data_IF_320113531802
#
_entry.id   IF_320113531802
#
_cell.length_a   1.000
_cell.length_b   1.000
_cell.length_c   1.000
_cell.angle_alpha   90.00
_cell.angle_beta   90.00
_cell.angle_gamma   90.00
#
_symmetry.space_group_name_H-M   'P 1'
#
loop_
_entity.id
_entity.type
_entity.pdbx_description
1 polymer ?
#
# COMPACT_ATOMS: atom_id res chain seq x y z
N UNK A 1 -23.08 -57.88 2.00
CA UNK A 1 -22.62 -59.58 3.38
C UNK A 1 -22.41 -58.67 4.69
N UNK A 2 -23.40 -58.91 5.42
CA UNK A 2 -24.00 -59.78 6.71
C UNK A 2 -23.27 -59.41 7.90
N UNK A 3 -23.32 -59.36 8.95
CA UNK A 3 -24.61 -59.50 9.26
C UNK A 3 -24.09 -58.92 11.23
N UNK A 4 -24.93 -58.65 11.81
CA UNK A 4 -26.16 -58.87 12.72
C UNK A 4 -25.08 -59.71 14.06
N UNK A 5 -25.39 -59.29 15.35
CA UNK A 5 -26.58 -59.59 16.37
C UNK A 5 -25.61 -59.34 17.80
N UNK A 6 -26.27 -58.57 18.68
CA UNK A 6 -27.30 -58.76 19.55
C UNK A 6 -26.79 -58.80 20.85
N UNK A 7 -26.76 -59.02 22.26
CA UNK A 7 -28.03 -58.89 23.07
C UNK A 7 -27.86 -58.83 24.63
N UNK A 8 -28.95 -57.63 25.01
CA UNK A 8 -29.37 -57.54 26.03
C UNK A 8 -29.08 -58.56 27.54
N UNK A 9 -29.57 -57.79 28.52
CA UNK A 9 -30.00 -58.63 29.64
C UNK A 9 -29.62 -57.49 31.07
N UNK A 10 -29.78 -57.16 31.99
CA UNK A 10 -31.24 -57.37 32.79
C UNK A 10 -31.07 -56.65 34.02
N UNK A 11 -32.03 -55.84 34.61
CA UNK A 11 -32.37 -55.12 35.64
C UNK A 11 -31.50 -55.58 36.83
N UNK A 12 -31.50 -54.95 38.08
CA UNK A 12 -31.72 -55.19 39.16
C UNK A 12 -32.36 -53.65 40.04
N UNK A 13 -33.01 -53.58 40.82
CA UNK A 13 -33.69 -52.62 41.59
C UNK A 13 -32.43 -52.26 42.92
N UNK A 14 -32.61 -50.76 43.31
CA UNK A 14 -32.25 -50.89 44.68
C UNK A 14 -32.32 -49.53 45.32
N UNK A 15 -33.45 -49.06 45.84
CA UNK A 15 -33.36 -47.96 46.92
C UNK A 15 -32.71 -46.37 46.48
N UNK A 16 -33.86 -45.24 46.62
CA UNK A 16 -33.16 -44.10 47.21
C UNK A 16 -32.77 -43.61 48.50
N UNK A 17 -32.16 -43.22 48.62
CA UNK A 17 -32.53 -41.92 49.60
C UNK A 17 -31.80 -40.50 49.35
N UNK A 18 -32.95 -39.31 49.20
CA UNK A 18 -32.82 -38.44 49.74
C UNK A 18 -31.75 -36.95 49.34
N UNK A 19 -31.81 -36.02 48.57
CA UNK A 19 -32.06 -34.78 48.75
C UNK A 19 -30.75 -34.10 49.33
N UNK A 20 -30.06 -33.70 48.40
CA UNK A 20 -29.49 -32.56 48.79
C UNK A 20 -29.26 -31.26 48.19
N UNK A 21 -30.11 -30.07 47.58
CA UNK A 21 -29.51 -29.74 46.84
C UNK A 21 -28.21 -28.80 46.01
N UNK A 22 -28.36 -29.13 45.07
CA UNK A 22 -26.28 -28.47 45.06
C UNK A 22 -27.16 -27.41 43.68
N UNK A 23 -27.12 -26.26 43.70
CA UNK A 23 -27.45 -25.75 42.64
C UNK A 23 -26.72 -25.13 41.92
N UNK A 24 -26.61 -26.18 40.81
CA UNK A 24 -24.99 -25.66 39.90
C UNK A 24 -25.66 -24.09 39.28
N UNK A 25 -25.53 -23.33 39.28
CA UNK A 25 -24.97 -21.86 38.61
C UNK A 25 -24.28 -22.07 37.17
N UNK A 26 -25.24 -22.26 36.69
CA UNK A 26 -25.00 -22.13 34.84
C UNK A 26 -24.23 -21.08 34.61
N UNK A 27 -23.01 -20.53 35.04
CA UNK A 27 -22.25 -19.38 34.20
C UNK A 27 -22.52 -19.59 32.56
N UNK A 28 -22.85 -18.66 32.33
CA UNK A 28 -22.84 -18.90 30.60
C UNK A 28 -21.24 -18.83 29.79
N UNK A 29 -21.39 -19.78 29.12
CA UNK A 29 -19.91 -20.07 28.79
C UNK A 29 -19.48 -19.15 27.63
N UNK A 30 -18.48 -18.07 28.33
CA UNK A 30 -17.83 -17.32 27.65
C UNK A 30 -17.35 -17.56 26.07
N UNK A 31 -18.09 -16.45 25.63
CA UNK A 31 -17.69 -16.55 24.04
C UNK A 31 -16.01 -16.59 23.55
N UNK A 32 -15.75 -17.56 23.28
CA UNK A 32 -14.00 -17.47 23.07
C UNK A 32 -14.14 -16.45 22.28
N UNK A 33 -13.03 -15.40 22.92
CA UNK A 33 -12.33 -14.51 22.08
C UNK A 33 -12.49 -15.26 20.80
N UNK A 34 -12.81 -14.70 19.09
CA UNK A 34 -12.38 -15.37 18.06
C UNK A 34 -11.32 -13.68 18.30
N UNK A 35 -9.57 -14.84 17.67
CA UNK A 35 -8.93 -13.91 17.67
C UNK A 35 -9.32 -12.53 16.48
N UNK A 36 -9.05 -11.36 16.77
CA UNK A 36 -9.80 -10.42 15.85
C UNK A 36 -8.57 -10.44 14.61
N UNK A 37 -8.97 -11.05 13.58
CA UNK A 37 -8.15 -11.06 12.41
C UNK A 37 -7.38 -9.42 11.96
N UNK A 38 -6.26 -9.83 12.62
CA UNK A 38 -5.29 -8.31 12.36
C UNK A 38 -5.40 -8.14 10.46
N UNK A 39 -6.81 -7.33 10.52
CA UNK A 39 -6.80 -6.35 9.01
C UNK A 39 -5.70 -6.05 8.68
N UNK A 40 -4.96 -6.58 7.90
CA UNK A 40 -3.70 -6.27 6.95
C UNK A 40 -3.81 -4.91 6.45
N UNK A 41 -3.10 -3.71 7.19
CA UNK A 41 -3.55 -2.42 6.54
C UNK A 41 -2.58 -2.04 5.37
N UNK A 42 -1.57 -3.15 4.85
CA UNK A 42 -0.89 -2.73 3.68
C UNK A 42 -1.23 -3.53 2.18
N UNK A 43 -1.35 -2.70 1.03
CA UNK A 43 -1.63 -3.81 0.14
C UNK A 43 -0.65 -4.46 -0.41
N UNK A 44 -1.63 -5.79 -0.95
CA UNK A 44 -0.88 -6.78 -1.96
C UNK A 44 -0.26 -6.57 -2.94
N UNK A 45 0.39 -7.08 -3.69
CA UNK A 45 1.13 -6.83 -5.04
C UNK A 45 0.32 -6.81 -5.84
N UNK A 46 -1.13 -7.91 -5.81
CA UNK A 46 -2.27 -7.92 -6.75
C UNK A 46 -2.85 -6.29 -7.05
N UNK A 47 -3.14 -6.01 -5.10
CA UNK A 47 -3.93 -4.61 -5.06
C UNK A 47 -3.59 -3.81 -6.17
N UNK A 48 -2.07 -3.65 -5.88
CA UNK A 48 -0.56 -2.61 -6.22
C UNK A 48 -0.95 -2.40 -7.66
N UNK A 49 -0.89 -3.60 -8.04
CA UNK A 49 -1.14 -4.12 -9.91
C UNK A 49 -1.84 -3.75 -10.52
N UNK A 50 -3.13 -3.89 -10.17
CA UNK A 50 -4.30 -3.73 -10.70
C UNK A 50 -5.09 -2.26 -10.65
N UNK A 51 -4.32 -1.70 -9.55
CA UNK A 51 -4.57 0.00 -9.28
C UNK A 51 -3.70 0.99 -10.17
N UNK A 52 -2.09 0.37 -10.02
CA UNK A 52 -1.64 0.58 -11.29
C UNK A 52 -1.43 0.53 -12.55
N UNK A 53 -2.08 -0.43 -13.11
CA UNK A 53 -2.40 -0.66 -14.39
C UNK A 53 -3.36 0.28 -14.97
N UNK A 54 -4.59 0.47 -13.68
CA UNK A 54 -5.83 0.69 -14.30
C UNK A 54 -5.74 2.07 -14.00
N UNK A 55 -4.68 2.59 -13.24
CA UNK A 55 -4.12 4.26 -13.31
C UNK A 55 -3.42 4.12 -14.67
N UNK A 56 -2.21 4.05 -15.15
CA UNK A 56 -1.57 3.91 -15.91
C UNK A 56 -2.46 4.00 -17.44
N UNK A 57 -3.24 2.81 -17.25
CA UNK A 57 -4.00 2.44 -19.13
C UNK A 57 -2.93 1.14 -19.84
N UNK A 58 -2.07 1.00 -18.65
CA UNK A 58 -1.36 -0.42 -19.62
C UNK A 58 -1.68 -1.78 -18.95
N UNK A 59 -0.73 -2.34 -19.02
CA UNK A 59 -1.03 -4.05 -19.23
C UNK A 59 -0.56 -4.35 -17.59
N UNK A 60 -1.42 -5.46 -17.23
CA UNK A 60 -1.77 -5.64 -15.70
C UNK A 60 0.21 -6.40 -15.88
N UNK A 61 0.30 -6.95 -16.86
CA UNK A 61 2.00 -7.54 -16.87
C UNK A 61 2.98 -6.62 -16.59
N UNK A 62 2.73 -5.72 -17.62
CA UNK A 62 3.64 -4.32 -17.26
C UNK A 62 3.78 -3.99 -16.28
N UNK A 63 2.38 -3.45 -15.14
CA UNK A 63 2.87 -2.90 -14.12
C UNK A 63 2.94 -3.98 -13.17
N UNK A 64 2.74 -5.64 -13.19
CA UNK A 64 3.27 -6.71 -12.38
C UNK A 64 5.07 -6.48 -12.02
N UNK A 65 5.51 -6.39 -13.69
CA UNK A 65 7.20 -6.27 -13.36
C UNK A 65 7.93 -5.61 -12.61
N UNK A 66 6.84 -4.08 -12.82
CA UNK A 66 7.38 -2.91 -12.02
C UNK A 66 6.96 -3.09 -10.14
N UNK A 67 5.88 -3.43 -9.68
CA UNK A 67 5.95 -3.79 -8.80
C UNK A 67 6.07 -5.04 -7.68
N UNK A 68 6.64 -6.05 -8.77
CA UNK A 68 7.49 -7.11 -8.05
C UNK A 68 9.19 -6.84 -7.76
N UNK A 69 9.71 -5.88 -8.69
CA UNK A 69 10.65 -4.57 -8.64
C UNK A 69 10.78 -4.67 -7.20
N UNK A 70 9.88 -3.46 -7.14
CA UNK A 70 10.03 -2.76 -5.45
C UNK A 70 9.36 -3.58 -4.08
N UNK A 71 8.74 -4.62 -4.42
CA UNK A 71 8.20 -5.05 -3.95
C UNK A 71 9.01 -6.50 -2.96
N UNK A 72 10.19 -6.58 -3.61
CA UNK A 72 11.62 -7.59 -3.33
C UNK A 72 12.28 -6.35 -3.01
N UNK A 73 12.87 -5.11 -3.14
CA UNK A 73 12.87 -3.90 -2.43
C UNK A 73 12.35 -4.05 -1.05
N UNK A 74 11.18 -3.68 -0.92
CA UNK A 74 10.56 -2.95 -0.15
C UNK A 74 9.46 -3.15 0.70
N UNK A 75 9.52 -4.74 -0.15
CA UNK A 75 7.66 -5.49 0.57
C UNK A 75 6.74 -4.49 0.32
N UNK A 76 5.75 -4.76 1.00
CA UNK A 76 4.23 -4.48 1.26
C UNK A 76 4.20 -2.41 1.52
N UNK A 77 3.84 -1.94 0.81
CA UNK A 77 3.30 -0.79 1.44
C UNK A 77 2.00 -0.30 1.75
N UNK A 78 1.82 0.22 2.51
CA UNK A 78 0.84 1.41 3.98
C UNK A 78 0.08 2.03 3.01
N UNK A 79 0.76 2.60 1.69
CA UNK A 79 -0.77 3.64 1.15
C UNK A 79 0.02 3.79 -0.38
N UNK A 80 -0.56 4.49 -1.34
CA UNK A 80 -0.18 4.49 -2.69
C UNK A 80 -0.82 6.20 -2.98
N UNK A 81 0.20 7.05 -3.28
CA UNK A 81 -0.55 7.90 -4.43
C UNK A 81 -0.37 7.70 -5.77
N UNK A 82 -1.74 8.60 -5.95
CA UNK A 82 -1.98 8.43 -7.53
C UNK A 82 -2.09 9.83 -8.24
N UNK A 83 -1.66 10.33 -9.19
CA UNK A 83 -2.11 11.66 -9.63
C UNK A 83 -1.22 12.36 -10.85
N UNK A 84 -1.13 13.14 -11.46
CA UNK A 84 -0.53 13.77 -12.37
C UNK A 84 0.11 14.81 -12.18
N UNK A 85 1.47 14.50 -12.92
CA UNK A 85 2.93 15.65 -12.79
C UNK A 85 2.76 16.31 -14.02
N UNK A 86 3.28 17.55 -14.18
CA UNK A 86 3.25 18.88 -14.72
C UNK A 86 4.97 19.47 -14.51
N UNK A 87 5.42 19.98 -15.57
CA UNK A 87 6.71 20.41 -15.71
C UNK A 87 7.23 20.86 -16.80
N UNK A 88 7.97 21.82 -16.92
CA UNK A 88 8.50 22.40 -17.87
C UNK A 88 10.47 22.83 -17.86
N UNK A 89 11.13 22.02 -18.70
CA UNK A 89 12.64 22.48 -18.63
C UNK A 89 13.18 22.83 -19.69
N UNK A 90 13.91 23.77 -19.99
CA UNK A 90 14.65 23.43 -20.98
C UNK A 90 16.45 22.77 -20.91
N UNK A 91 17.17 23.21 -19.52
CA UNK A 91 17.81 21.84 -19.06
C UNK A 91 17.97 21.71 -17.70
N UNK A 92 17.27 22.76 -16.74
CA UNK A 92 16.49 22.46 -15.63
C UNK A 92 15.09 23.14 -15.35
N UNK A 93 14.14 22.61 -14.90
CA UNK A 93 13.08 23.07 -14.34
C UNK A 93 12.46 22.52 -13.11
N UNK A 94 11.26 22.47 -12.67
CA UNK A 94 10.58 22.55 -11.92
C UNK A 94 8.82 21.58 -12.23
N UNK A 95 9.45 20.51 -11.21
CA UNK A 95 7.99 19.85 -11.53
C UNK A 95 7.00 19.71 -10.69
N UNK A 96 5.71 19.92 -11.21
CA UNK A 96 4.68 19.71 -9.83
C UNK A 96 3.75 19.00 -9.99
N UNK A 97 3.28 18.32 -9.22
CA UNK A 97 2.08 17.11 -9.30
C UNK A 97 0.56 17.03 -8.19
N UNK A 98 0.09 16.52 -8.27
CA UNK A 98 -1.32 16.88 -7.57
C UNK A 98 -2.48 15.73 -7.75
N UNK A 99 -2.40 14.56 -6.30
CA UNK A 99 -2.96 13.42 -6.79
C UNK A 99 -4.01 13.57 -5.56
N UNK A 100 -4.15 11.62 -4.80
CA UNK A 100 -4.26 11.47 -3.43
C UNK A 100 -4.04 10.64 -3.10
N UNK A 101 -3.69 10.55 -2.27
CA UNK A 101 -3.15 9.62 -0.73
C UNK A 101 -4.14 8.45 -0.94
N UNK A 102 -4.28 7.64 -1.14
CA UNK A 102 -5.22 6.33 -0.62
C UNK A 102 -4.69 5.60 -0.21
N UNK A 103 -5.60 5.49 1.14
CA UNK A 103 -5.06 3.81 2.06
C UNK A 103 -6.41 3.36 2.40
N UNK A 104 -6.29 2.07 3.09
CA UNK A 104 -7.41 1.09 2.86
C UNK A 104 -8.24 1.48 4.17
N UNK A 105 -7.98 2.25 5.05
CA UNK A 105 -8.75 2.72 6.16
C UNK A 105 -9.46 4.05 6.68
N UNK A 106 -8.96 4.86 5.51
CA UNK A 106 -9.10 5.81 5.21
C UNK A 106 -9.16 6.65 4.24
N UNK A 107 -10.44 7.68 3.98
CA UNK A 107 -10.94 8.76 3.02
C UNK A 107 -9.41 8.97 2.09
N UNK A 108 -9.79 9.14 0.59
CA UNK A 108 -8.42 9.28 -0.07
C UNK A 108 -8.16 10.98 0.32
N UNK A 109 -6.87 11.24 0.58
CA UNK A 109 -6.51 13.00 0.86
C UNK A 109 -5.52 13.83 -0.05
N UNK A 110 -6.39 14.71 -0.66
CA UNK A 110 -5.81 15.45 -1.66
C UNK A 110 -4.32 15.49 -1.12
N UNK A 111 -3.04 15.64 -1.97
CA UNK A 111 -1.64 15.93 -1.64
C UNK A 111 -1.14 16.40 -3.25
N UNK A 112 -0.08 17.32 -3.20
CA UNK A 112 0.65 17.77 -3.69
C UNK A 112 1.96 17.61 -3.53
N UNK A 113 2.87 17.74 -4.59
CA UNK A 113 4.28 17.57 -4.90
C UNK A 113 5.26 18.80 -5.76
N UNK A 114 6.08 18.72 -5.19
CA UNK A 114 7.04 19.69 -6.48
C UNK A 114 8.86 19.29 -6.20
N UNK A 115 8.77 19.56 -7.14
CA UNK A 115 11.02 19.17 -6.92
C UNK A 115 11.48 19.19 -8.74
N UNK A 116 12.98 19.78 -8.56
CA UNK A 116 13.82 19.94 -9.52
C UNK A 116 13.18 18.67 -10.55
N UNK A 117 13.33 19.33 -11.61
CA UNK A 117 13.10 18.67 -13.13
C UNK A 117 14.44 19.06 -14.43
N UNK A 118 14.79 17.93 -14.36
CA UNK A 118 16.14 17.78 -15.19
C UNK A 118 15.87 16.60 -16.51
N UNK A 119 15.81 17.52 -17.80
CA UNK A 119 15.93 16.85 -19.01
C UNK A 119 15.09 18.13 -19.96
N UNK A 120 15.21 17.87 -21.24
CA UNK A 120 14.12 18.70 -22.30
C UNK A 120 13.10 18.17 -22.27
N UNK A 121 12.12 19.11 -21.74
CA UNK A 121 10.85 18.28 -21.95
C UNK A 121 9.96 19.72 -22.66
N UNK A 122 10.16 19.93 -23.89
CA UNK A 122 9.45 20.55 -24.84
C UNK A 122 8.70 20.03 -25.05
N UNK A 123 7.46 20.99 -24.17
CA UNK A 123 5.77 20.99 -23.87
C UNK A 123 5.17 20.86 -22.97
N UNK A 124 4.42 21.41 -22.58
CA UNK A 124 3.94 21.08 -21.20
C UNK A 124 3.24 19.86 -21.09
N UNK A 125 3.83 18.69 -20.90
CA UNK A 125 3.30 16.86 -21.12
C UNK A 125 2.85 17.05 -19.45
N UNK A 126 2.04 16.47 -19.47
CA UNK A 126 1.04 15.96 -17.94
C UNK A 126 1.66 14.43 -17.91
N UNK A 127 2.78 14.05 -17.14
CA UNK A 127 2.78 12.53 -17.03
C UNK A 127 2.40 12.06 -15.82
N UNK A 128 1.73 10.57 -15.44
CA UNK A 128 1.02 10.00 -14.91
C UNK A 128 2.21 9.72 -13.48
N UNK A 129 2.00 9.94 -12.63
CA UNK A 129 2.72 9.38 -11.34
C UNK A 129 1.98 8.44 -10.52
N UNK A 130 2.50 7.23 -10.41
CA UNK A 130 1.99 6.51 -9.11
C UNK A 130 2.91 5.81 -8.09
N UNK A 131 2.92 6.64 -6.87
CA UNK A 131 3.98 6.38 -5.75
C UNK A 131 3.13 5.81 -4.80
N UNK A 132 4.39 4.14 -4.61
CA UNK A 132 4.21 3.33 -2.81
C UNK A 132 4.45 4.11 -2.12
N UNK A 133 3.91 3.76 -0.91
CA UNK A 133 4.29 4.72 0.44
C UNK A 133 4.54 3.80 1.58
N UNK A 134 5.49 4.20 2.08
CA UNK A 134 6.53 2.78 3.14
C UNK A 134 6.71 3.59 4.50
N UNK A 135 5.83 2.72 5.58
CA UNK A 135 6.04 3.20 6.59
C UNK A 135 5.69 4.52 7.33
N UNK A 136 4.54 4.82 6.59
CA UNK A 136 3.63 5.75 6.80
C UNK A 136 2.33 5.87 7.89
N UNK A 137 2.85 6.61 9.23
CA UNK A 137 2.41 5.79 10.51
C UNK A 137 0.93 7.48 10.27
N UNK A 138 1.26 8.26 9.78
CA UNK A 138 0.67 9.16 10.16
C UNK A 138 0.50 10.26 8.85
N UNK A 139 -0.21 10.98 7.85
CA UNK A 139 -0.12 11.39 6.73
C UNK A 139 0.40 12.71 7.15
N UNK A 140 0.91 13.49 8.12
CA UNK A 140 1.47 14.53 8.20
C UNK A 140 2.88 14.32 7.84
N UNK A 141 3.04 12.97 8.08
CA UNK A 141 4.42 12.69 8.05
C UNK A 141 4.90 12.85 6.27
N UNK A 142 4.14 12.81 5.49
CA UNK A 142 4.40 12.65 3.87
C UNK A 142 4.74 14.15 3.71
N UNK A 143 4.42 14.99 4.98
CA UNK A 143 4.42 16.28 4.02
C UNK A 143 6.12 17.30 4.61
N UNK A 144 6.64 16.61 3.88
CA UNK A 144 8.18 17.39 3.95
C UNK A 144 8.96 16.88 2.41
N UNK A 145 10.36 17.58 2.86
CA UNK A 145 10.98 17.08 1.84
C UNK A 145 11.61 15.95 1.96
N UNK A 146 11.87 15.03 0.81
CA UNK A 146 12.35 13.62 0.48
C UNK A 146 13.29 13.57 -0.82
N UNK A 147 14.43 13.69 -0.10
CA UNK A 147 15.47 13.63 -0.81
C UNK A 147 15.89 12.17 -1.71
N UNK A 148 16.50 12.07 -2.86
CA UNK A 148 16.48 10.82 -3.55
C UNK A 148 17.31 9.88 -3.03
N UNK A 149 17.41 8.67 -3.08
CA UNK A 149 18.30 7.60 -2.87
C UNK A 149 19.21 7.54 -3.80
N UNK A 150 20.45 8.14 -3.82
CA UNK A 150 21.54 7.74 -4.71
C UNK A 150 21.53 6.05 -5.49
N UNK A 151 21.66 5.76 -6.61
CA UNK A 151 21.53 4.83 -7.41
C UNK A 151 20.04 4.08 -7.69
N UNK A 152 19.41 4.50 -7.20
CA UNK A 152 18.05 3.86 -6.73
C UNK A 152 16.83 3.95 -8.63
N UNK A 153 17.41 4.26 -9.12
CA UNK A 153 16.66 5.03 -10.54
C UNK A 153 16.72 3.26 -11.18
N UNK A 154 15.81 3.01 -11.97
CA UNK A 154 15.07 1.81 -12.84
C UNK A 154 14.37 1.88 -13.57
N UNK A 155 14.56 0.74 -14.37
CA UNK A 155 13.66 0.95 -16.00
C UNK A 155 12.97 -0.12 -16.09
N UNK A 156 11.64 -0.67 -15.67
CA UNK A 156 11.44 -1.74 -15.86
C UNK A 156 9.93 -1.89 -16.50
N UNK A 157 9.93 -2.42 -17.91
CA UNK A 157 8.95 -2.49 -18.60
C UNK A 157 8.26 -1.43 -19.04
N UNK A 158 8.95 -0.08 -19.46
CA UNK A 158 8.63 1.25 -19.43
C UNK A 158 8.39 2.09 -18.20
N UNK A 159 8.39 1.58 -17.16
CA UNK A 159 8.08 2.46 -16.02
C UNK A 159 9.25 2.55 -15.05
N UNK A 160 9.64 3.89 -15.03
CA UNK A 160 10.61 4.28 -14.66
C UNK A 160 10.59 4.49 -12.76
N UNK A 161 11.27 4.46 -12.61
CA UNK A 161 11.34 3.86 -11.06
C UNK A 161 12.35 4.50 -9.71
N UNK A 162 12.39 5.22 -9.19
CA UNK A 162 12.97 5.82 -7.99
C UNK A 162 12.59 5.82 -6.70
N UNK A 163 13.61 5.70 -5.87
CA UNK A 163 13.28 5.86 -4.29
C UNK A 163 13.63 6.98 -3.91
N UNK A 164 13.15 7.61 -2.74
CA UNK A 164 12.98 8.94 -2.08
C UNK A 164 12.85 8.50 -0.83
N UNK A 165 13.73 9.04 -0.13
CA UNK A 165 13.82 9.02 2.01
C UNK A 165 13.95 10.03 3.09
N UNK A 166 12.93 9.93 3.73
CA UNK A 166 13.09 11.00 4.82
C UNK A 166 12.30 10.81 5.86
N UNK A 167 12.59 11.41 6.77
CA UNK A 167 11.98 10.89 8.27
C UNK A 167 11.44 9.30 8.52
N UNK A 168 12.14 8.43 7.77
CA UNK A 168 11.47 6.95 8.09
C UNK A 168 10.73 6.69 7.15
N UNK A 169 10.13 7.83 6.66
CA UNK A 169 9.21 7.30 5.24
C UNK A 169 10.07 7.04 4.12
N UNK A 170 9.46 5.76 3.27
CA UNK A 170 10.37 5.94 2.12
C UNK A 170 8.77 6.13 0.86
N UNK A 171 9.30 6.61 -0.35
CA UNK A 171 8.50 6.61 -1.32
C UNK A 171 9.18 5.68 -2.64
N UNK A 172 8.45 5.19 -3.15
CA UNK A 172 8.89 4.78 -4.62
C UNK A 172 7.71 5.08 -5.95
N UNK A 173 7.91 6.69 -6.52
CA UNK A 173 7.08 6.91 -7.22
C UNK A 173 7.84 5.85 -8.80
N UNK A 174 6.95 5.73 -9.28
CA UNK A 174 6.52 4.85 -10.62
C UNK A 174 6.31 6.04 -11.73
N UNK A 175 6.33 6.44 -12.78
CA UNK A 175 6.28 7.33 -13.88
C UNK A 175 6.11 6.81 -15.52
N UNK A 176 5.49 6.92 -16.41
CA UNK A 176 5.42 6.28 -17.79
C UNK A 176 5.62 7.86 -18.88
N UNK A 177 5.94 7.21 -19.82
CA UNK A 177 6.35 8.25 -20.62
C UNK A 177 8.23 9.15 -20.75
N UNK A 178 8.24 9.46 -22.23
CA UNK A 178 9.26 10.42 -22.47
C UNK A 178 10.49 11.07 -21.99
N UNK A 179 10.20 11.63 -20.84
CA UNK A 179 11.28 12.45 -19.31
C UNK A 179 12.07 11.47 -18.99
N UNK A 180 12.01 10.33 -19.46
CA UNK A 180 12.74 9.08 -18.03
C UNK A 180 14.16 9.19 -18.67
N UNK A 181 14.87 10.05 -20.01
CA UNK A 181 15.95 9.46 -20.25
C UNK A 181 17.22 9.92 -19.65
N UNK A 182 17.03 11.06 -18.76
CA UNK A 182 18.29 11.10 -18.40
C UNK A 182 18.35 10.61 -16.65
N UNK A 183 18.65 9.64 -15.95
CA UNK A 183 19.42 9.28 -14.86
C UNK A 183 20.35 10.33 -13.75
N UNK A 184 19.73 11.62 -13.89
CA UNK A 184 20.16 12.69 -13.31
C UNK A 184 19.30 12.73 -12.10
N UNK A 185 20.39 12.31 -10.77
CA UNK A 185 20.11 12.08 -9.38
C UNK A 185 19.89 13.17 -8.93
N UNK A 186 19.40 14.69 -9.51
CA UNK A 186 19.53 16.02 -8.48
C UNK A 186 17.98 15.16 -8.00
N UNK A 187 17.54 14.89 -6.73
CA UNK A 187 16.17 14.64 -6.91
C UNK A 187 15.62 14.56 -5.43
N UNK A 188 15.18 15.74 -5.02
CA UNK A 188 14.33 15.32 -3.90
C UNK A 188 12.81 15.83 -4.36
N UNK A 189 11.86 15.40 -3.71
CA UNK A 189 10.13 15.93 -3.86
C UNK A 189 9.82 16.71 -2.58
N UNK A 190 8.92 17.95 -2.69
CA UNK A 190 8.33 17.96 -1.43
C UNK A 190 7.32 18.00 -1.64
N UNK A 191 6.16 17.06 -0.50
CA UNK A 191 4.95 16.86 -0.44
C UNK A 191 4.28 17.73 0.82
N UNK A 192 2.50 18.32 -0.06
CA UNK A 192 2.25 19.38 0.75
C UNK A 192 0.88 18.78 0.63
N UNK A 193 0.03 19.38 2.27
CA UNK A 193 -1.53 19.37 1.86
C UNK A 193 -2.39 20.57 1.41
N UNK A 194 -1.48 21.43 0.54
CA UNK A 194 -1.79 22.42 0.14
C UNK A 194 -1.17 22.72 -1.57
N UNK A 195 -1.73 23.60 -2.27
CA UNK A 195 -0.86 24.07 -3.44
C UNK A 195 0.07 25.08 -3.44
N UNK A 196 1.26 24.40 -3.14
CA UNK A 196 2.39 26.14 -3.05
C UNK A 196 2.97 25.57 -4.81
N UNK A 197 2.96 26.93 -5.12
CA UNK A 197 3.76 27.07 -6.41
C UNK A 197 5.53 27.56 -5.79
N UNK A 198 5.54 27.74 -5.09
CA UNK A 198 7.08 28.27 -4.86
C UNK A 198 7.94 26.92 -4.61
N UNK A 199 9.71 27.03 -5.26
CA UNK A 199 10.14 25.68 -5.53
C UNK A 199 10.89 25.63 -3.99
N UNK A 200 11.16 26.47 -3.03
CA UNK A 200 12.15 25.82 -1.91
C UNK A 200 11.08 26.09 -0.68
#
# INVERSE_FOLDING_TARGET
>A
MNRKKFISGLVAFGAMPAATGSLLSILPARAADQPEEKKDLRYTANEITDAGANFFGITTEAMAKGVQHIFGDLGEPDAYIKGDEGGGAFVVGFRYGSGWLVRKTREPKQVYWRGPSVGFDVGGNLSKCFTLVYNLRDDERLFQRFPGVEGSFYMVAGLGINYLRSGGVTLAPMRTGVGLRAGVNAHYQVYSDRRDWFPL
#
